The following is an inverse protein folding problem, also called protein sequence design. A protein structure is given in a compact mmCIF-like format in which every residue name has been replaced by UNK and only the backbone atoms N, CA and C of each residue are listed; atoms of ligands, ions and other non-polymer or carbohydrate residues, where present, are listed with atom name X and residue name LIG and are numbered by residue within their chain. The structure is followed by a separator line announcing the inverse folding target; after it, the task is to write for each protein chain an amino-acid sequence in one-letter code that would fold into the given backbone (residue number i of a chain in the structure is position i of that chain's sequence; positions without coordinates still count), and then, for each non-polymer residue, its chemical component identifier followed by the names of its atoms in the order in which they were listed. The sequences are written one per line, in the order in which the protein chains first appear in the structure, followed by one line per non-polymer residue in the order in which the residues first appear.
data_IF_002690481105
#
_entry.id   IF_002690481105
#
_cell.length_a   1.000
_cell.length_b   1.000
_cell.length_c   1.000
_cell.angle_alpha   90.00
_cell.angle_beta   90.00
_cell.angle_gamma   90.00
#
_symmetry.space_group_name_H-M   'P 1'
#
loop_
_entity.id
_entity.type
_entity.pdbx_description
1 polymer ?
#
# COMPACT_ATOMS: atom_id res chain seq x y z
N UNK A 1 19.60 -0.91 -9.45
CA UNK A 1 19.26 -1.16 -8.21
C UNK A 1 17.76 -1.76 -7.66
N UNK A 2 16.71 -1.29 -8.50
CA UNK A 2 15.19 -1.97 -8.66
C UNK A 2 14.84 -3.04 -9.83
N UNK A 3 14.80 -3.83 -9.66
CA UNK A 3 14.25 -4.73 -10.56
C UNK A 3 12.79 -4.80 -10.66
N UNK A 4 11.82 -4.70 -10.04
CA UNK A 4 10.29 -4.66 -10.74
C UNK A 4 9.59 -3.44 -9.14
N UNK A 5 8.48 -3.12 -9.90
CA UNK A 5 7.85 -2.20 -9.00
C UNK A 5 6.54 -2.52 -9.15
N UNK A 6 5.31 -2.41 -7.97
CA UNK A 6 4.24 -2.07 -8.26
C UNK A 6 3.20 -1.11 -7.62
N UNK A 7 2.56 -0.27 -8.01
CA UNK A 7 1.91 0.16 -6.96
C UNK A 7 0.82 -0.47 -6.36
N UNK A 8 0.40 -0.70 -5.41
CA UNK A 8 -0.35 -0.99 -3.78
C UNK A 8 -2.02 -0.38 -4.56
N UNK A 9 -3.29 -1.42 -4.85
CA UNK A 9 -4.55 -0.98 -4.56
C UNK A 9 -5.02 0.01 -6.09
N UNK A 10 -4.20 0.24 -6.91
CA UNK A 10 -4.76 0.73 -8.32
C UNK A 10 -4.70 -0.40 -9.13
N UNK A 11 -5.06 -0.49 -10.26
CA UNK A 11 -5.36 -1.34 -11.22
C UNK A 11 -4.55 -0.39 -12.26
N UNK A 12 -2.80 -1.43 -12.37
CA UNK A 12 -1.68 -0.34 -13.13
C UNK A 12 -2.65 -0.55 -14.63
N UNK A 13 -3.03 0.23 -15.21
CA UNK A 13 -3.88 0.46 -16.57
C UNK A 13 -2.29 1.09 -17.65
N UNK A 14 -1.63 0.30 -17.60
CA UNK A 14 -0.60 0.74 -19.06
C UNK A 14 -0.98 1.60 -20.21
N UNK A 15 -2.35 1.21 -20.68
CA UNK A 15 -3.18 2.53 -21.28
C UNK A 15 -3.46 3.83 -21.18
N UNK A 16 -3.50 4.00 -19.52
CA UNK A 16 -3.99 5.27 -19.02
C UNK A 16 -2.47 6.44 -19.28
N UNK A 17 -1.19 5.81 -19.34
CA UNK A 17 -0.08 6.38 -19.44
C UNK A 17 0.30 6.77 -20.89
N UNK A 18 -0.14 6.16 -21.50
CA UNK A 18 0.27 6.05 -22.78
C UNK A 18 -0.54 7.11 -23.95
N UNK A 19 -1.37 8.03 -23.78
CA UNK A 19 -2.11 9.11 -24.33
C UNK A 19 -1.58 10.11 -23.46
N UNK A 20 -0.07 11.21 -23.60
CA UNK A 20 0.82 12.18 -23.49
C UNK A 20 -0.49 13.08 -23.71
N UNK A 21 -1.62 13.02 -24.86
CA UNK A 21 -2.04 14.53 -24.99
C UNK A 21 -3.79 14.27 -24.04
N UNK A 22 -3.89 13.27 -23.12
CA UNK A 22 -4.91 13.66 -22.10
C UNK A 22 -4.33 14.19 -20.83
N UNK A 23 -5.01 15.69 -20.88
CA UNK A 23 -4.61 15.86 -19.35
C UNK A 23 -5.28 14.76 -18.29
N UNK A 24 -4.22 14.28 -17.62
CA UNK A 24 -4.58 13.49 -16.16
C UNK A 24 -5.24 14.30 -15.59
N UNK A 25 -6.52 13.92 -15.18
CA UNK A 25 -7.58 14.79 -14.46
C UNK A 25 -6.74 14.17 -12.68
N UNK A 26 -5.89 15.03 -12.00
CA UNK A 26 -5.92 14.81 -10.49
C UNK A 26 -6.65 14.42 -10.08
N UNK A 27 -6.56 13.55 -8.95
CA UNK A 27 -7.67 13.46 -8.01
C UNK A 27 -8.04 14.60 -6.87
N UNK A 28 -8.99 15.00 -6.39
CA UNK A 28 -9.22 16.14 -5.81
C UNK A 28 -8.58 15.62 -4.13
N UNK A 29 -8.15 16.81 -3.62
CA UNK A 29 -7.49 16.53 -2.15
C UNK A 29 -8.33 17.75 -1.29
N UNK A 30 -8.75 17.23 -0.34
CA UNK A 30 -9.65 17.78 0.00
C UNK A 30 -8.85 18.26 1.71
N UNK A 31 -9.18 19.73 2.03
CA UNK A 31 -8.56 20.29 3.30
C UNK A 31 -8.47 19.01 4.92
N UNK A 32 -7.62 18.48 5.07
CA UNK A 32 -7.85 17.98 6.35
C UNK A 32 -7.87 16.12 6.10
N UNK A 33 -7.50 15.82 4.55
CA UNK A 33 -7.25 14.69 4.62
C UNK A 33 -6.16 14.08 3.79
N UNK A 34 -5.59 12.90 3.71
CA UNK A 34 -4.28 12.58 3.15
C UNK A 34 -4.27 11.39 2.75
N UNK A 35 -3.51 11.38 1.75
CA UNK A 35 -3.45 9.97 0.67
C UNK A 35 -2.06 9.54 1.17
N UNK A 36 -2.15 8.22 1.30
CA UNK A 36 -1.09 7.33 1.04
C UNK A 36 -0.94 6.12 -0.25
N UNK A 37 0.18 6.24 -0.91
CA UNK A 37 0.74 5.55 -1.73
C UNK A 37 1.36 4.75 -1.08
N UNK A 38 1.30 3.27 -1.83
CA UNK A 38 2.15 2.30 -1.16
C UNK A 38 2.63 1.54 -2.71
N UNK A 39 4.08 1.69 -2.87
CA UNK A 39 4.89 0.53 -4.17
C UNK A 39 5.74 -0.33 -3.32
N UNK A 40 5.14 -1.63 -3.62
CA UNK A 40 6.03 -2.94 -3.12
C UNK A 40 7.37 -2.66 -4.46
N UNK A 41 8.38 -3.06 -4.22
CA UNK A 41 9.72 -2.75 -5.45
C UNK A 41 10.21 -4.66 -4.79
N UNK A 42 10.72 -5.18 -5.84
CA UNK A 42 11.85 -6.27 -5.72
C UNK A 42 13.05 -5.46 -6.19
N UNK A 43 14.17 -5.99 -5.25
CA UNK A 43 15.71 -5.23 -5.72
C UNK A 43 15.93 -6.31 -6.62
N UNK A 44 16.96 -5.59 -7.36
CA UNK A 44 17.72 -5.92 -7.95
C UNK A 44 19.07 -7.22 -7.70
N UNK A 45 19.18 -6.44 -6.12
CA UNK A 45 20.16 -7.82 -5.88
C UNK A 45 19.65 -7.55 -3.96
N UNK A 46 20.00 -8.79 -3.77
CA UNK A 46 19.44 -9.00 -2.13
C UNK A 46 20.48 -8.04 -1.26
N UNK A 47 21.66 -7.45 -1.45
CA UNK A 47 22.77 -6.50 -0.83
C UNK A 47 21.95 -5.27 -0.35
N UNK A 48 20.99 -4.99 -1.69
CA UNK A 48 19.79 -3.62 -1.25
C UNK A 48 19.51 -3.15 0.32
N UNK A 49 19.39 -4.43 0.84
CA UNK A 49 18.40 -5.14 2.31
C UNK A 49 19.60 -5.02 3.22
N UNK A 50 20.89 -4.97 3.05
CA UNK A 50 22.18 -5.35 3.68
C UNK A 50 22.33 -3.92 4.17
N UNK A 51 22.62 -3.18 4.14
CA UNK A 51 23.03 -2.39 4.12
C UNK A 51 22.28 -0.78 4.77
N UNK A 52 21.82 -1.36 6.28
CA UNK A 52 20.90 -0.30 7.13
C UNK A 52 21.82 0.84 7.05
N UNK A 53 22.34 1.25 6.52
CA UNK A 53 23.09 2.66 6.84
C UNK A 53 22.35 3.19 5.67
N UNK A 54 22.37 4.90 5.53
CA UNK A 54 22.14 6.13 4.88
C UNK A 54 23.60 5.47 3.47
N UNK A 55 22.89 4.77 2.61
CA UNK A 55 24.17 4.37 1.44
C UNK A 55 23.88 5.35 0.55
N UNK A 56 23.87 6.82 1.04
CA UNK A 56 23.33 7.77 -0.12
C UNK A 56 22.79 7.70 -1.64
N UNK A 57 22.44 6.42 -2.05
CA UNK A 57 22.05 5.79 -2.75
C UNK A 57 20.59 6.81 -3.06
N UNK A 58 20.25 6.43 -4.07
CA UNK A 58 18.85 7.48 -4.45
C UNK A 58 18.09 5.87 -5.54
N UNK A 59 17.20 5.62 -4.62
CA UNK A 59 16.28 4.74 -4.55
C UNK A 59 14.94 5.10 -6.07
N UNK A 60 14.58 6.35 -5.67
CA UNK A 60 13.45 6.95 -6.76
C UNK A 60 13.90 8.77 -6.22
N UNK A 61 12.90 8.74 -7.46
CA UNK A 61 12.23 10.26 -7.40
C UNK A 61 10.87 10.35 -7.36
N UNK A 62 10.45 11.20 -6.82
CA UNK A 62 8.82 11.36 -6.51
C UNK A 62 8.51 12.75 -7.08
N UNK A 63 7.74 13.38 -7.99
CA UNK A 63 7.55 13.95 -8.32
C UNK A 63 5.86 13.94 -8.50
N UNK A 64 5.50 15.61 -7.46
CA UNK A 64 4.18 15.83 -7.35
C UNK A 64 3.83 17.12 -8.23
N UNK A 65 2.91 16.65 -8.70
CA UNK A 65 2.27 18.16 -9.61
C UNK A 65 0.94 18.48 -8.71
N UNK A 66 0.48 19.71 -8.63
CA UNK A 66 -0.78 20.13 -7.38
C UNK A 66 -0.79 21.21 -8.70
N UNK A 67 -2.25 21.94 -8.20
CA UNK A 67 -2.71 22.99 -8.14
C UNK A 67 -3.70 23.47 -7.13
N UNK A 68 -3.67 24.61 -6.29
CA UNK A 68 -4.31 25.25 -5.24
C UNK A 68 -5.80 25.66 -5.58
N UNK A 69 -6.40 25.23 -4.49
CA UNK A 69 -8.40 25.54 -4.70
C UNK A 69 -7.51 27.45 -5.03
N UNK A 70 -8.58 27.75 -6.19
CA UNK A 70 -8.44 29.60 -6.60
C UNK A 70 -7.30 29.58 -7.14
N UNK A 71 -6.31 28.90 -7.43
CA UNK A 71 -4.83 29.10 -8.08
C UNK A 71 -4.79 28.37 -9.50
N UNK A 72 -4.71 29.33 -10.82
CA UNK A 72 -4.41 28.19 -11.64
C UNK A 72 -3.48 28.08 -12.06
N UNK A 73 -2.20 28.30 -11.10
CA UNK A 73 -0.43 27.82 -11.52
C UNK A 73 -0.58 26.48 -10.75
N UNK A 74 0.13 26.15 -11.68
CA UNK A 74 0.82 24.39 -11.47
C UNK A 74 2.15 24.04 -10.96
N UNK A 75 2.01 23.77 -9.63
CA UNK A 75 2.96 23.53 -8.97
C UNK A 75 3.71 22.25 -8.69
N UNK A 76 4.88 22.51 -9.07
CA UNK A 76 5.98 21.18 -8.77
C UNK A 76 6.67 21.11 -7.36
N UNK A 77 6.62 19.90 -6.79
CA UNK A 77 8.07 19.40 -5.82
C UNK A 77 7.94 17.82 -6.13
N UNK A 78 9.55 17.83 -6.30
CA UNK A 78 10.22 16.91 -6.52
C UNK A 78 11.24 16.30 -5.14
N UNK A 79 11.06 15.30 -4.76
CA UNK A 79 12.02 15.04 -4.12
C UNK A 79 12.74 13.46 -4.17
N UNK A 80 13.83 13.41 -4.10
CA UNK A 80 14.62 12.26 -3.71
C UNK A 80 14.70 11.14 -3.06
N UNK A 81 13.96 10.26 -2.77
CA UNK A 81 13.79 8.89 -2.47
C UNK A 81 15.28 8.42 -2.32
N UNK A 82 15.84 8.14 -0.39
CA UNK A 82 16.82 7.60 -0.50
C UNK A 82 16.74 5.88 -0.24
N UNK A 83 17.43 5.33 -0.69
CA UNK A 83 18.06 3.98 -0.26
C UNK A 83 18.12 3.26 1.15
N UNK A 84 16.73 3.75 2.00
CA UNK A 84 16.93 3.40 3.32
C UNK A 84 15.89 2.64 3.69
N UNK A 85 16.65 1.60 4.13
CA UNK A 85 15.43 0.20 4.75
C UNK A 85 15.59 0.44 6.63
N UNK A 86 14.16 0.19 6.79
CA UNK A 86 13.75 0.00 7.98
C UNK A 86 12.71 -0.91 8.43
N UNK A 87 13.66 -1.65 9.24
CA UNK A 87 12.56 -2.59 9.65
C UNK A 87 10.98 -2.55 9.89
N UNK A 88 10.19 -3.32 9.45
CA UNK A 88 8.46 -3.11 9.40
C UNK A 88 8.27 -2.78 10.69
N UNK A 89 8.48 -3.35 11.68
CA UNK A 89 8.03 -3.36 13.29
C UNK A 89 8.70 -1.97 13.99
N UNK A 90 9.97 -1.25 13.31
CA UNK A 90 10.29 0.16 14.15
C UNK A 90 9.71 1.26 13.10
N UNK A 91 9.16 1.05 12.36
CA UNK A 91 8.38 2.08 11.62
C UNK A 91 6.71 2.88 12.36
N UNK A 92 6.26 3.75 11.84
CA UNK A 92 5.27 4.34 12.62
C UNK A 92 3.76 3.39 12.55
N UNK A 93 3.19 3.76 13.55
CA UNK A 93 1.76 2.53 13.79
C UNK A 93 1.00 2.80 12.99
N UNK A 94 0.67 3.95 12.52
CA UNK A 94 -0.08 4.86 11.67
C UNK A 94 0.08 4.04 10.08
N UNK A 95 1.72 3.98 9.47
CA UNK A 95 2.18 3.54 8.47
C UNK A 95 1.97 1.48 8.60
N UNK A 96 1.75 1.43 9.91
CA UNK A 96 1.79 -0.38 9.98
C UNK A 96 0.41 -0.56 9.79
N UNK A 97 -0.70 0.12 10.25
CA UNK A 97 -2.06 0.05 10.05
C UNK A 97 -2.28 0.11 9.08
N UNK A 98 -2.19 1.13 8.37
CA UNK A 98 -2.36 1.42 6.90
C UNK A 98 -2.01 0.10 5.85
N UNK A 99 -0.83 -0.68 6.22
CA UNK A 99 0.05 -1.93 6.04
C UNK A 99 -1.07 -3.14 5.61
N UNK A 100 -1.24 -2.68 7.03
CA UNK A 100 -2.56 -4.25 7.29
C UNK A 100 -3.92 -3.68 6.64
N UNK A 101 -4.65 -2.34 5.98
CA UNK A 101 -5.65 -2.06 5.69
C UNK A 101 -5.24 -2.49 3.95
N UNK A 102 -4.35 -2.03 3.30
CA UNK A 102 -3.94 -2.00 1.80
C UNK A 102 -3.62 -3.77 1.93
N UNK A 103 -3.48 -4.43 2.87
CA UNK A 103 -3.11 -6.42 2.63
C UNK A 103 -4.63 -6.68 2.66
N UNK A 104 -5.72 -6.57 3.60
CA UNK A 104 -7.29 -6.46 3.89
C UNK A 104 -7.48 -6.39 2.27
N UNK A 105 -7.26 -5.35 1.90
CA UNK A 105 -7.92 -5.25 0.30
C UNK A 105 -7.09 -6.16 -0.56
N UNK A 106 -5.35 -6.11 -0.52
CA UNK A 106 -5.43 -7.15 -1.73
C UNK A 106 -6.17 -8.83 -1.29
N UNK A 107 -6.28 -8.96 -0.16
CA UNK A 107 -6.82 -10.39 0.08
C UNK A 107 -8.17 -10.18 -0.32
N UNK A 108 -9.32 -9.53 0.24
CA UNK A 108 -10.56 -9.64 -0.72
C UNK A 108 -10.61 -9.81 -1.76
N UNK A 109 -9.70 -8.84 -2.66
CA UNK A 109 -9.70 -8.88 -4.13
C UNK A 109 -8.57 -10.41 -4.74
N UNK A 110 -8.38 -11.09 -3.71
CA UNK A 110 -7.76 -12.49 -4.04
C UNK A 110 -6.50 -12.20 -4.77
N UNK A 111 -5.93 -10.65 -5.12
CA UNK A 111 -4.80 -10.69 -5.27
C UNK A 111 -3.36 -11.38 -5.59
N UNK A 112 -3.25 -12.02 -6.48
CA UNK A 112 -2.09 -13.37 -6.87
C UNK A 112 -0.74 -12.54 -5.68
N UNK A 113 -0.17 -11.54 -5.31
CA UNK A 113 0.65 -11.30 -4.74
C UNK A 113 0.45 -11.08 -3.48
N UNK A 114 -0.66 -11.37 -2.86
CA UNK A 114 -0.98 -11.77 -1.20
C UNK A 114 -1.17 -13.26 -0.67
N UNK A 115 -0.80 -14.30 -1.47
CA UNK A 115 -1.55 -15.50 -1.35
C UNK A 115 -0.84 -16.44 -0.20
N UNK A 116 0.60 -15.84 0.16
CA UNK A 116 1.04 -16.36 1.60
C UNK A 116 0.71 -15.55 2.49
N UNK A 117 0.03 -14.54 2.69
CA UNK A 117 -0.70 -13.79 3.84
C UNK A 117 -1.92 -14.34 3.86
N UNK A 118 -2.37 -15.05 5.79
CA UNK A 118 -3.27 -15.54 6.01
C UNK A 118 -3.91 -14.01 6.81
N UNK A 119 -5.08 -14.62 6.95
CA UNK A 119 -6.00 -13.25 7.54
C UNK A 119 -5.56 -12.92 9.17
N UNK A 120 -4.85 -14.14 10.13
CA UNK A 120 -4.59 -13.90 11.09
C UNK A 120 -3.26 -12.66 10.96
N UNK A 121 -2.64 -12.65 10.03
CA UNK A 121 -1.29 -12.07 9.91
C UNK A 121 -1.90 -10.23 9.87
N UNK A 122 -2.78 -10.58 8.73
CA UNK A 122 -3.23 -9.03 8.98
C UNK A 122 -4.36 -8.39 10.19
N UNK A 123 -5.12 -9.71 10.99
CA UNK A 123 -5.51 -9.50 12.35
C UNK A 123 -4.64 -8.79 12.99
N UNK A 124 -3.16 -9.67 12.94
CA UNK A 124 -1.89 -9.18 14.26
C UNK A 124 -1.68 -7.77 13.79
N UNK A 125 -1.21 -8.02 12.43
CA UNK A 125 -0.55 -6.32 12.04
C UNK A 125 -1.45 -5.14 12.46
N UNK A 126 -2.90 -5.17 12.29
CA UNK A 126 -4.14 -4.09 12.89
C UNK A 126 -3.68 -4.26 14.10
N UNK A 127 -4.12 -4.73 14.66
CA UNK A 127 -3.94 -4.82 16.18
C UNK A 127 -3.09 -4.62 17.04
N UNK A 128 -1.82 -4.73 16.11
CA UNK A 128 -0.04 -4.36 16.81
C UNK A 128 -0.43 -2.83 17.07
N UNK A 129 -1.14 -2.52 15.72
CA UNK A 129 -0.65 -1.14 15.79
C UNK A 129 -1.94 0.10 15.61
N UNK A 130 -2.93 -0.52 15.56
CA UNK A 130 -4.07 0.19 15.74
C UNK A 130 -4.39 1.13 16.96
N UNK A 131 -4.88 2.51 16.94
CA UNK A 131 -4.94 3.52 18.21
C UNK A 131 -6.63 3.31 18.11
N UNK A 132 -7.00 3.06 19.76
CA UNK A 132 -8.02 2.72 20.33
C UNK A 132 -9.42 3.61 20.04
N UNK A 133 -8.69 4.90 20.34
CA UNK A 133 -9.27 6.46 20.15
C UNK A 133 -9.39 6.83 18.79
N UNK A 134 -9.20 5.89 17.69
CA UNK A 134 -10.01 5.94 16.60
C UNK A 134 -10.99 5.13 15.93
N UNK A 135 -12.08 5.22 16.43
CA UNK A 135 -12.80 4.27 16.10
C UNK A 135 -13.22 3.67 15.14
N UNK A 136 -13.04 4.37 13.82
CA UNK A 136 -12.63 3.25 12.59
C UNK A 136 -11.90 2.37 12.57
N UNK A 137 -11.00 2.29 13.43
CA UNK A 137 -9.65 1.56 12.92
C UNK A 137 -9.98 0.59 13.96
N UNK A 138 -10.99 0.29 15.19
CA UNK A 138 -11.70 -0.45 15.99
C UNK A 138 -12.11 -1.36 14.97
N UNK A 139 -13.24 -0.69 14.42
CA UNK A 139 -14.09 -1.44 13.68
C UNK A 139 -13.53 -2.55 12.66
N UNK A 140 -12.55 -1.76 11.90
CA UNK A 140 -11.24 -2.23 10.61
C UNK A 140 -10.49 -3.94 11.42
N UNK A 141 -10.63 -3.60 12.60
CA UNK A 141 -10.59 -5.16 13.59
C UNK A 141 -11.24 -6.16 13.11
N UNK A 142 -12.75 -6.05 13.50
CA UNK A 142 -13.81 -6.73 13.36
C UNK A 142 -14.37 -7.14 11.93
N UNK A 143 -14.19 -6.20 11.44
CA UNK A 143 -14.13 -6.33 9.62
C UNK A 143 -13.22 -7.42 8.91
N UNK A 144 -11.61 -7.33 9.55
CA UNK A 144 -11.10 -8.55 9.06
C UNK A 144 -11.73 -9.96 10.30
N UNK A 145 -11.76 -10.11 11.02
CA UNK A 145 -12.64 -11.56 11.89
C UNK A 145 -14.09 -11.73 10.78
N UNK A 146 -14.85 -10.78 10.37
CA UNK A 146 -16.17 -11.13 9.77
C UNK A 146 -15.56 -11.14 7.99
N UNK A 147 -14.67 -11.13 7.77
CA UNK A 147 -13.80 -11.71 6.13
C UNK A 147 -13.11 -12.53 6.29
N UNK A 148 -12.79 -13.32 7.17
CA UNK A 148 -12.11 -14.67 7.55
C UNK A 148 -12.67 -15.56 7.41
N UNK A 149 -13.73 -15.25 8.45
CA UNK A 149 -14.92 -16.28 8.71
C UNK A 149 -15.86 -16.53 7.37
N UNK A 150 -16.04 -15.37 6.61
CA UNK A 150 -16.92 -16.03 5.14
C UNK A 150 -15.64 -16.30 3.90
N UNK A 151 -14.16 -16.40 4.62
CA UNK A 151 -13.85 -16.62 3.44
C UNK A 151 -13.10 -17.88 3.38
N UNK A 152 -13.19 -18.21 4.96
CA UNK A 152 -12.52 -19.71 5.28
C UNK A 152 -14.14 -20.19 4.87
N UNK A 153 -15.11 -20.18 5.18
CA UNK A 153 -16.44 -21.16 5.24
C UNK A 153 -16.36 -21.12 3.39
N UNK A 154 -16.04 -20.80 2.21
CA UNK A 154 -16.18 -20.73 1.33
C UNK A 154 -14.64 -21.79 1.06
N UNK A 155 -13.59 -21.93 1.53
CA UNK A 155 -12.63 -22.94 0.97
C UNK A 155 -13.48 -24.09 1.66
N UNK A 156 -13.74 -24.32 2.68
CA UNK A 156 -14.42 -25.53 2.96
C UNK A 156 -15.84 -26.30 2.48
N UNK A 157 -16.56 -25.15 1.47
CA UNK A 157 -17.15 -25.86 0.58
C UNK A 157 -16.75 -26.27 -1.28
N UNK A 158 -15.21 -25.12 -1.25
CA UNK A 158 -15.17 -25.98 -2.07
C UNK A 158 -14.61 -27.31 -2.13
N UNK A 159 -13.93 -27.58 -1.47
CA UNK A 159 -13.24 -28.47 -1.19
C UNK A 159 -13.69 -29.77 -1.27
N UNK A 160 -15.60 -29.73 -0.27
CA UNK A 160 -16.53 -30.97 -0.45
C UNK A 160 -17.17 -31.08 -1.73
N UNK A 161 -16.99 -30.33 -2.65
CA UNK A 161 -17.61 -30.20 -4.23
C UNK A 161 -16.65 -30.94 -4.95
N UNK A 162 -15.50 -31.18 -4.83
CA UNK A 162 -14.25 -31.72 -5.82
C UNK A 162 -14.18 -33.70 -5.17
N UNK A 163 -14.71 -33.85 -3.92
CA UNK A 163 -14.83 -35.31 -4.36
C UNK A 163 -16.11 -36.19 -4.20
#
# INVERSE_FOLDING_TARGET
LIKEYRLIGFDNRRDAVADSTIDLEGGELGSGNSVLAYFEIVPGSDQLFKDTGPSGEKLATIDLRYSLCNDTAHLRFSWDCPANFTDFKSIDKELQFATAVAMFGLKVKQSKYIRNAEWIDIHNIAQASYDPNVFLQAEFLQLVDKAEAIYSRKKKKKSKSDD
#
